data_IF_869120441152
#
_entry.id   IF_869120441152
#
_cell.length_a   1.000
_cell.length_b   1.000
_cell.length_c   1.000
_cell.angle_alpha   90.00
_cell.angle_beta   90.00
_cell.angle_gamma   90.00
#
_symmetry.space_group_name_H-M   'P 1'
#
loop_
_entity.id
_entity.type
_entity.pdbx_description
1 polymer ?
#
# COMPACT_ATOMS: atom_id res chain seq x y z
N UNK A 1 5.23 -1.74 -32.86
CA UNK A 1 5.80 -1.13 -32.17
C UNK A 1 5.04 -0.43 -30.94
N UNK A 2 5.15 -0.41 -29.30
CA UNK A 2 4.31 -0.26 -28.82
C UNK A 2 5.02 1.22 -28.08
N UNK A 3 4.36 2.32 -28.31
CA UNK A 3 4.79 3.52 -27.58
C UNK A 3 4.78 3.61 -25.96
N UNK A 4 6.11 3.90 -25.78
CA UNK A 4 6.09 3.63 -24.19
C UNK A 4 6.11 4.89 -23.61
N UNK A 5 5.71 5.09 -22.09
CA UNK A 5 5.54 6.13 -21.60
C UNK A 5 4.51 7.09 -21.30
N UNK A 6 3.54 6.69 -22.00
CA UNK A 6 1.99 6.97 -22.06
C UNK A 6 1.40 7.24 -20.63
N UNK A 7 0.58 8.24 -20.76
CA UNK A 7 -0.06 8.37 -19.84
C UNK A 7 -1.49 8.97 -20.01
N UNK A 8 -3.06 8.08 -19.76
CA UNK A 8 -3.99 9.03 -20.21
C UNK A 8 -4.10 10.34 -19.33
N UNK A 9 -3.57 10.98 -18.50
CA UNK A 9 -3.99 11.68 -17.65
C UNK A 9 -2.72 12.81 -17.67
N UNK A 10 -1.65 12.05 -17.48
CA UNK A 10 -0.50 13.47 -17.74
C UNK A 10 0.07 13.91 -18.99
N UNK A 11 0.42 11.99 -19.91
CA UNK A 11 1.57 12.07 -21.09
C UNK A 11 0.61 11.68 -22.13
N UNK A 12 -0.24 12.35 -22.73
CA UNK A 12 -1.36 11.69 -23.69
C UNK A 12 -1.82 12.36 -24.96
N UNK A 13 -0.63 12.82 -24.84
CA UNK A 13 -0.69 13.46 -26.50
C UNK A 13 0.62 13.17 -27.11
N UNK A 14 -0.12 12.42 -28.39
CA UNK A 14 1.16 11.90 -29.90
C UNK A 14 1.06 12.44 -30.68
N UNK A 15 2.10 13.57 -30.86
CA UNK A 15 2.75 13.88 -32.19
C UNK A 15 3.20 12.92 -33.03
N UNK A 16 2.25 12.75 -34.55
CA UNK A 16 2.91 11.72 -35.34
C UNK A 16 3.42 12.53 -36.44
N UNK A 17 4.51 12.55 -37.00
CA UNK A 17 5.01 13.46 -38.17
C UNK A 17 5.50 12.69 -39.34
N UNK A 18 5.11 12.67 -40.32
CA UNK A 18 5.87 12.54 -41.96
C UNK A 18 6.88 13.28 -42.23
N UNK A 19 7.84 12.87 -42.71
CA UNK A 19 8.53 13.13 -43.09
C UNK A 19 9.51 13.18 -44.37
N UNK A 20 9.59 14.24 -45.29
CA UNK A 20 10.72 13.80 -46.74
C UNK A 20 12.00 12.99 -46.36
N UNK A 21 12.23 12.93 -47.58
CA UNK A 21 13.88 12.10 -47.51
C UNK A 21 14.97 13.45 -47.09
N UNK A 22 14.25 14.30 -47.20
CA UNK A 22 15.82 15.60 -46.20
C UNK A 22 15.14 15.61 -45.16
N UNK A 23 14.65 14.49 -44.40
CA UNK A 23 13.53 15.00 -42.70
C UNK A 23 13.50 16.25 -42.48
N UNK A 24 12.80 16.96 -43.61
CA UNK A 24 11.44 17.76 -43.30
C UNK A 24 10.28 17.31 -43.11
N UNK A 25 9.81 17.68 -41.95
CA UNK A 25 8.03 17.72 -42.23
C UNK A 25 7.07 17.76 -42.83
N UNK A 26 6.55 17.02 -43.64
CA UNK A 26 5.04 17.04 -44.61
C UNK A 26 3.79 17.33 -44.23
N UNK A 27 3.70 16.38 -42.66
CA UNK A 27 2.44 16.30 -42.03
C UNK A 27 2.67 16.06 -41.07
N UNK A 28 1.40 16.17 -40.45
CA UNK A 28 1.59 16.76 -38.62
C UNK A 28 0.13 15.71 -38.53
N UNK A 29 0.16 14.66 -37.21
CA UNK A 29 -1.38 14.65 -37.07
C UNK A 29 -1.23 14.52 -35.03
N UNK A 30 -2.20 14.94 -34.38
CA UNK A 30 -2.27 14.69 -33.00
C UNK A 30 -3.34 13.71 -32.76
N UNK A 31 -2.51 12.83 -31.85
CA UNK A 31 -3.63 11.71 -30.75
C UNK A 31 -3.93 12.08 -29.65
N UNK A 32 -4.95 12.18 -28.94
CA UNK A 32 -4.86 12.51 -27.89
C UNK A 32 -5.45 11.23 -27.26
N UNK A 33 -4.60 10.59 -26.51
CA UNK A 33 -5.27 8.72 -25.78
C UNK A 33 -6.18 9.37 -24.51
N UNK A 34 -6.98 8.43 -24.55
CA UNK A 34 -8.28 8.17 -23.59
C UNK A 34 -7.75 7.01 -22.73
N UNK A 35 -8.40 6.52 -21.75
CA UNK A 35 -7.96 5.06 -20.90
C UNK A 35 -8.38 4.16 -21.37
N UNK A 36 -9.19 4.30 -22.43
CA UNK A 36 -9.23 3.09 -23.75
C UNK A 36 -8.19 2.50 -24.64
N UNK A 37 -7.37 3.73 -24.94
CA UNK A 37 -6.14 3.23 -25.98
C UNK A 37 -4.76 3.07 -25.13
N UNK A 38 -4.58 3.03 -23.36
CA UNK A 38 -3.79 2.59 -22.81
C UNK A 38 -4.28 0.97 -22.23
N UNK A 39 -3.05 0.10 -22.64
CA UNK A 39 -3.15 -0.72 -21.83
C UNK A 39 -2.76 -0.79 -20.35
N UNK A 40 -3.66 -0.38 -19.50
CA UNK A 40 -2.87 0.07 -17.97
C UNK A 40 -3.10 -1.63 -17.19
N UNK A 41 -1.72 -1.89 -16.82
CA UNK A 41 -1.72 -3.12 -15.98
C UNK A 41 -2.88 -3.34 -15.06
N UNK A 42 -3.91 -4.74 -15.16
CA UNK A 42 -4.70 -4.89 -14.15
C UNK A 42 -3.68 -4.93 -12.62
N UNK A 43 -4.88 -4.41 -11.35
CA UNK A 43 -3.76 -4.15 -10.42
C UNK A 43 -3.67 -5.70 -10.20
N UNK A 44 -2.54 -5.75 -9.44
CA UNK A 44 -2.11 -6.87 -8.61
C UNK A 44 -2.21 -6.80 -7.18
N UNK A 45 -3.44 -7.79 -6.73
CA UNK A 45 -3.37 -7.69 -5.21
C UNK A 45 -2.36 -7.72 -4.42
N UNK A 46 -1.95 -7.27 -3.50
CA UNK A 46 -0.76 -7.17 -2.93
C UNK A 46 -0.26 -8.22 -2.23
N UNK A 47 0.82 -9.15 -2.40
CA UNK A 47 1.36 -10.84 -1.34
C UNK A 47 1.02 -10.61 -0.08
N UNK A 48 0.77 -11.70 0.49
CA UNK A 48 0.99 -12.04 1.80
C UNK A 48 1.91 -11.88 2.75
N UNK A 49 2.13 -10.47 3.68
CA UNK A 49 2.95 -10.60 4.12
C UNK A 49 2.88 -11.52 5.71
N UNK A 50 4.22 -12.23 5.85
CA UNK A 50 3.89 -12.94 6.83
C UNK A 50 4.31 -12.57 8.18
N UNK A 51 2.92 -12.22 9.05
CA UNK A 51 3.17 -11.34 10.07
C UNK A 51 2.01 -12.16 11.00
N UNK A 52 2.21 -11.83 12.53
CA UNK A 52 1.54 -12.35 13.29
C UNK A 52 1.36 -11.91 14.41
N UNK A 53 0.50 -11.93 15.19
CA UNK A 53 0.20 -10.73 16.19
C UNK A 53 0.56 -11.71 17.67
N UNK A 54 1.15 -10.73 18.38
CA UNK A 54 1.28 -11.47 19.72
C UNK A 54 0.99 -10.42 21.09
N UNK A 55 0.62 -11.24 22.35
CA UNK A 55 0.54 -9.74 23.41
C UNK A 55 1.98 -8.74 23.38
N UNK A 56 1.18 -7.51 22.94
CA UNK A 56 2.59 -6.27 23.80
C UNK A 56 2.68 -6.13 25.41
N UNK A 57 3.43 -5.20 25.40
CA UNK A 57 3.68 -5.04 26.66
C UNK A 57 3.05 -4.20 27.63
N UNK A 58 2.48 -2.96 27.33
CA UNK A 58 1.53 -2.18 28.13
C UNK A 58 0.01 -2.63 27.84
N UNK A 59 -0.82 -2.48 28.58
CA UNK A 59 -2.22 -3.22 28.49
C UNK A 59 -2.60 -2.68 26.93
N UNK A 60 -3.47 -3.57 26.64
CA UNK A 60 -4.41 -2.59 25.70
C UNK A 60 -3.32 -2.53 24.80
N UNK A 61 -2.43 -3.25 24.34
CA UNK A 61 -1.64 -3.28 22.87
C UNK A 61 -1.14 -4.65 22.38
N UNK A 62 -1.16 -4.57 21.29
CA UNK A 62 -0.28 -5.90 20.93
C UNK A 62 0.87 -5.48 20.06
N UNK A 63 1.87 -6.53 19.76
CA UNK A 63 2.92 -6.40 18.95
C UNK A 63 2.81 -7.51 17.02
N UNK A 64 3.40 -6.86 16.63
CA UNK A 64 4.43 -7.56 15.35
C UNK A 64 5.08 -7.69 15.07
N UNK A 65 5.94 -8.76 14.72
CA UNK A 65 7.26 -9.27 14.20
C UNK A 65 6.97 -9.94 12.92
N UNK A 66 7.93 -9.14 11.76
CA UNK A 66 7.92 -9.80 10.50
C UNK A 66 9.37 -8.97 9.83
N UNK A 67 9.72 -9.94 8.90
CA UNK A 67 10.97 -9.96 7.92
C UNK A 67 10.53 -8.15 6.87
N UNK A 68 11.43 -7.38 6.99
CA UNK A 68 11.25 -6.40 6.31
C UNK A 68 12.66 -6.25 5.07
N UNK A 69 12.04 -6.35 3.31
CA UNK A 69 12.29 -6.36 2.76
C UNK A 69 13.61 -5.07 2.69
N UNK A 70 15.14 -5.24 1.69
CA UNK A 70 15.71 -3.90 1.55
C UNK A 70 15.17 -2.97 1.43
N UNK A 71 15.28 -1.72 1.63
CA UNK A 71 14.80 -0.15 1.55
C UNK A 71 13.43 -0.18 1.81
N UNK A 72 12.59 -0.88 2.44
CA UNK A 72 11.26 -1.03 2.82
C UNK A 72 11.38 -0.67 3.94
N UNK A 73 10.33 -0.41 4.48
CA UNK A 73 9.68 -0.04 5.97
C UNK A 73 7.88 -0.82 6.26
N UNK A 74 7.80 -0.31 7.17
CA UNK A 74 6.61 -1.13 7.71
C UNK A 74 5.52 0.24 7.90
N UNK A 75 4.62 0.24 7.79
CA UNK A 75 3.29 0.79 8.11
C UNK A 75 2.19 0.03 9.01
N UNK A 76 1.52 0.20 9.94
CA UNK A 76 0.39 -0.40 10.97
C UNK A 76 -1.11 0.85 10.26
N UNK A 77 -1.96 0.19 10.15
CA UNK A 77 -3.30 1.06 10.62
C UNK A 77 -4.18 -0.11 11.20
N UNK A 78 -4.57 0.92 12.64
CA UNK A 78 -6.21 -0.27 13.19
C UNK A 78 -6.78 0.53 13.08
N UNK A 79 -7.90 -0.12 12.78
CA UNK A 79 -9.36 -0.20 12.46
C UNK A 79 -10.21 -0.24 13.09
N UNK A 80 -11.35 -0.28 13.61
CA UNK A 80 -12.83 -0.73 13.98
C UNK A 80 -13.50 -1.42 13.26
N UNK A 81 -13.09 -0.94 11.75
CA UNK A 81 -14.07 -1.90 10.40
C UNK A 81 -12.84 -2.76 9.69
N UNK A 82 -13.23 -3.79 9.09
CA UNK A 82 -12.66 -4.16 8.41
C UNK A 82 -11.74 -3.35 7.12
N UNK A 83 -10.65 -3.81 7.02
CA UNK A 83 -9.51 -3.28 6.08
C UNK A 83 -9.49 -4.11 4.73
N UNK A 84 -9.37 -3.44 3.93
CA UNK A 84 -9.67 -4.64 2.30
C UNK A 84 -8.36 -4.68 1.69
N UNK A 85 -7.96 -5.58 1.39
CA UNK A 85 -6.47 -6.07 0.83
C UNK A 85 -6.32 -5.29 -0.08
N UNK A 86 -4.97 -4.34 -0.31
CA UNK A 86 -4.26 -3.28 -1.37
C UNK A 86 -3.89 -4.49 -2.68
N UNK A 87 -3.47 -2.95 -3.57
CA UNK A 87 -2.68 -3.46 -4.61
C UNK A 87 -1.72 -3.51 -4.70
N UNK A 88 -0.62 -4.00 -4.90
CA UNK A 88 1.03 -3.36 -4.89
C UNK A 88 1.33 -2.16 -5.44
N UNK A 89 1.77 -1.00 -5.35
CA UNK A 89 1.93 -0.01 -5.81
C UNK A 89 0.58 0.93 -5.63
N UNK A 90 -0.18 0.77 -4.42
CA UNK A 90 -1.23 1.59 -3.81
C UNK A 90 -0.55 2.71 -3.12
N UNK A 91 -0.59 3.64 -2.43
CA UNK A 91 -0.25 4.64 -1.27
C UNK A 91 -0.52 3.93 -0.13
N UNK A 92 0.41 4.01 0.92
CA UNK A 92 0.33 3.79 2.11
C UNK A 92 -1.01 4.32 2.87
N UNK A 93 -1.43 3.84 4.14
CA UNK A 93 -2.69 4.57 5.00
C UNK A 93 -2.32 5.59 5.61
N UNK A 94 -2.81 7.09 5.41
CA UNK A 94 -2.80 7.95 6.27
C UNK A 94 -3.76 8.08 7.28
N UNK A 95 -3.56 9.49 8.23
CA UNK A 95 -4.33 9.81 9.33
C UNK A 95 -4.74 8.65 10.82
N UNK A 96 -5.91 8.42 11.41
CA UNK A 96 -5.81 8.03 12.37
C UNK A 96 -5.67 5.89 12.58
N UNK A 97 -5.12 6.31 13.62
CA UNK A 97 -4.84 4.63 13.93
C UNK A 97 -3.91 4.21 13.26
N UNK A 98 -2.84 4.94 12.38
CA UNK A 98 -1.97 4.89 11.32
C UNK A 98 -0.07 5.42 11.97
N UNK A 99 -0.20 4.28 12.01
CA UNK A 99 2.06 4.32 12.63
C UNK A 99 3.11 4.06 11.13
N UNK A 100 3.55 5.25 10.95
CA UNK A 100 4.50 5.33 10.09
C UNK A 100 5.50 5.96 10.10
N UNK A 101 6.70 5.37 10.46
CA UNK A 101 7.18 3.63 10.40
C UNK A 101 7.25 3.45 11.68
N UNK A 102 6.38 1.97 11.57
CA UNK A 102 5.94 1.06 12.53
C UNK A 102 7.59 0.24 12.69
N UNK A 103 8.05 -0.17 13.94
CA UNK A 103 8.81 -0.50 14.22
C UNK A 103 8.61 -2.40 14.76
N UNK A 104 9.13 -2.74 14.19
CA UNK A 104 9.02 -4.55 14.12
C UNK A 104 8.80 -4.84 16.30
N UNK A 105 7.67 -5.55 16.08
CA UNK A 105 7.73 -5.70 18.10
C UNK A 105 7.91 -4.59 18.96
N UNK A 106 7.65 -3.01 18.12
CA UNK A 106 6.81 -2.06 19.31
C UNK A 106 5.68 -2.39 19.41
N UNK A 107 5.36 -1.95 20.33
CA UNK A 107 3.59 -1.92 20.92
C UNK A 107 2.72 -1.01 19.77
N UNK A 108 1.84 -1.56 19.11
CA UNK A 108 0.89 -1.20 18.59
C UNK A 108 -0.34 -0.46 19.83
N UNK A 109 -1.11 0.35 19.79
CA UNK A 109 -1.77 1.20 21.10
C UNK A 109 -3.50 0.84 20.40
N UNK A 110 -4.02 1.02 21.54
CA UNK A 110 -5.52 1.51 20.85
C UNK A 110 -6.22 0.47 19.98
N UNK A 111 -5.87 -0.67 20.68
CA UNK A 111 -6.83 -2.11 19.87
C UNK A 111 -7.33 -2.41 21.04
N UNK A 112 -8.33 -3.39 21.02
CA UNK A 112 -9.40 -3.90 21.49
C UNK A 112 -10.28 -4.97 20.49
N UNK A 113 -10.42 -5.99 21.23
CA UNK A 113 -10.71 -7.41 20.63
C UNK A 113 -12.46 -7.48 19.97
N UNK A 114 -12.95 -6.55 20.42
CA UNK A 114 -14.60 -6.11 19.76
C UNK A 114 -14.78 -4.76 19.11
N UNK A 115 -13.78 -3.73 19.63
CA UNK A 115 -13.92 -2.43 18.86
C UNK A 115 -12.80 -2.18 17.66
N UNK A 116 -11.54 -1.99 18.15
CA UNK A 116 -10.29 -1.49 17.28
C UNK A 116 -9.62 -3.15 16.86
N UNK A 117 -10.44 -4.18 16.50
CA UNK A 117 -10.02 -5.20 16.17
C UNK A 117 -9.41 -5.73 14.96
N UNK A 118 -9.28 -4.64 14.06
CA UNK A 118 -8.31 -5.14 12.46
C UNK A 118 -7.23 -4.31 12.32
N UNK A 119 -6.02 -4.84 11.87
CA UNK A 119 -4.87 -4.68 12.04
C UNK A 119 -4.46 -4.41 10.69
N UNK A 120 -4.20 -3.53 9.72
CA UNK A 120 -3.41 -3.58 8.48
C UNK A 120 -1.73 -3.66 8.59
N UNK A 121 -1.19 -4.89 8.27
CA UNK A 121 0.34 -4.46 8.66
C UNK A 121 0.67 -4.44 6.65
N UNK A 122 1.46 -3.62 6.48
CA UNK A 122 1.33 -2.90 5.49
C UNK A 122 3.44 -2.83 5.12
N UNK A 123 4.13 -3.53 4.22
CA UNK A 123 5.29 -3.49 4.10
C UNK A 123 5.21 -2.46 2.68
N UNK A 124 5.83 -1.48 2.68
CA UNK A 124 6.02 -0.24 1.52
C UNK A 124 7.12 -0.06 1.38
N UNK A 125 7.75 0.37 -0.03
CA UNK A 125 8.64 0.93 -0.40
C UNK A 125 9.07 2.64 -0.04
N UNK A 126 10.04 2.75 -0.76
CA UNK A 126 10.95 3.92 -0.34
C UNK A 126 9.64 5.17 -0.73
N UNK A 127 9.25 4.78 -1.46
CA UNK A 127 7.95 5.91 -2.00
C UNK A 127 6.74 5.89 -1.60
N UNK A 128 6.50 5.07 -0.33
CA UNK A 128 5.31 4.97 0.41
C UNK A 128 4.43 3.90 -0.39
N UNK A 129 4.87 3.01 -1.71
CA UNK A 129 3.76 2.24 -2.11
C UNK A 129 3.77 0.81 -1.36
N UNK A 130 2.94 0.47 -1.49
CA UNK A 130 2.28 -1.25 -0.32
C UNK A 130 2.92 -1.98 -1.74
N UNK A 131 4.06 -3.12 -0.87
CA UNK A 131 4.65 -4.03 -1.76
C UNK A 131 4.09 -5.64 -1.10
N UNK A 132 3.71 -5.66 0.00
CA UNK A 132 3.03 -7.30 0.61
C UNK A 132 2.39 -5.90 1.49
N UNK A 133 1.03 -7.05 2.18
CA UNK A 133 0.11 -6.49 3.17
C UNK A 133 -0.40 -7.93 3.88
N UNK A 134 -0.44 -7.69 5.38
CA UNK A 134 -1.55 -8.39 6.20
C UNK A 134 -2.89 -7.99 6.68
N UNK A 135 -3.50 -8.64 6.57
CA UNK A 135 -4.96 -8.36 8.08
C UNK A 135 -4.88 -9.18 9.00
N UNK A 136 -4.66 -8.72 9.97
CA UNK A 136 -4.90 -9.39 11.44
C UNK A 136 -5.98 -9.06 11.83
N UNK A 137 -7.38 -10.13 12.50
CA UNK A 137 -8.18 -9.74 13.00
C UNK A 137 -7.91 -10.29 14.66
N UNK A 138 -7.93 -9.15 15.53
CA UNK A 138 -7.22 -9.84 17.00
C UNK A 138 -8.14 -10.19 17.85
N UNK A 139 -7.88 -11.57 18.24
CA UNK A 139 -8.64 -12.12 19.34
C UNK A 139 -8.47 -11.55 20.73
N UNK A 140 -8.64 -11.70 21.53
CA UNK A 140 -8.18 -11.51 23.11
C UNK A 140 -7.01 -12.06 23.21
N UNK A 141 -6.20 -13.57 22.85
CA UNK A 141 -5.32 -13.69 22.97
C UNK A 141 -3.65 -13.25 22.86
N UNK A 142 -4.52 -12.36 21.49
CA UNK A 142 -3.48 -11.39 20.95
C UNK A 142 -2.80 -9.96 21.44
N UNK A 143 -3.54 -9.85 22.50
CA UNK A 143 -3.42 -8.24 23.51
C UNK A 143 -3.22 -8.27 24.33
N UNK A 144 -2.51 -7.74 24.90
CA UNK A 144 -2.30 -7.31 26.73
C UNK A 144 -3.15 -7.09 27.30
N UNK A 145 -3.53 -8.23 28.09
CA UNK A 145 -5.03 -7.64 29.38
C UNK A 145 -4.63 -6.55 30.18
N UNK A 146 -5.00 -6.13 30.41
CA UNK A 146 -4.44 -5.19 31.62
C UNK A 146 -4.63 -5.56 33.22
N UNK A 147 -3.54 -5.61 34.09
CA UNK A 147 -4.05 -6.09 35.20
C UNK A 147 -5.34 -5.89 35.47
N UNK A 148 -5.99 -6.71 36.62
CA UNK A 148 -6.83 -6.71 37.58
C UNK A 148 -7.08 -5.59 38.45
N UNK A 149 -7.43 -4.45 38.24
CA UNK A 149 -7.62 -3.25 39.75
C UNK A 149 -8.44 -4.42 40.74
N UNK A 150 -7.11 -3.64 41.65
CA UNK A 150 -7.18 -4.30 42.94
C UNK A 150 -7.66 -3.11 44.27
#
# INVERSE_FOLDING_TARGET
>A
ADITGVDATTNRYIGIYEVDSNNKVVSFKLIILTAGDIKVPAPVTAPTLPASPSPGTGPNTTKVTTPVGAGNHLVTKVSSTLIPTPNVGDAAPTGAGVTNPYTPGADITDVDATTNRYIGIYEVDSNNKVVSFKLIILTAGDIKVPAPVT
#
